data_IF_724485309286
#
_entry.id   IF_724485309286
#
_cell.length_a   1.000
_cell.length_b   1.000
_cell.length_c   1.000
_cell.angle_alpha   90.00
_cell.angle_beta   90.00
_cell.angle_gamma   90.00
#
_symmetry.space_group_name_H-M   'P 1'
#
loop_
_entity.id
_entity.type
_entity.pdbx_description
1 polymer ?
#
# COMPACT_ATOMS: atom_id res chain seq x y z
N UNK A 1 2.02 -17.42 36.48
CA UNK A 1 2.63 -16.37 35.99
C UNK A 1 1.47 -15.82 35.16
N UNK A 2 1.43 -14.62 35.51
CA UNK A 2 0.42 -13.63 34.55
C UNK A 2 1.73 -13.10 33.34
N UNK A 3 1.18 -12.59 32.30
CA UNK A 3 2.81 -12.18 31.17
C UNK A 3 2.66 -10.92 31.66
N UNK A 4 3.28 -10.20 31.44
CA UNK A 4 3.79 -9.34 31.53
C UNK A 4 3.20 -8.24 30.05
N UNK A 5 2.06 -7.15 30.39
CA UNK A 5 2.25 -6.31 28.82
C UNK A 5 3.01 -6.20 28.38
N UNK A 6 3.18 -6.34 26.99
CA UNK A 6 4.33 -5.90 26.05
C UNK A 6 4.18 -4.35 25.46
N UNK A 7 5.17 -3.73 25.93
CA UNK A 7 5.15 -2.28 25.27
C UNK A 7 5.22 -2.03 24.00
N UNK A 8 4.54 -0.69 23.57
CA UNK A 8 4.51 -0.49 22.22
C UNK A 8 5.93 -0.58 21.36
N UNK A 9 6.78 -0.16 21.93
CA UNK A 9 8.60 -0.14 21.28
C UNK A 9 8.63 -1.99 20.96
N UNK A 10 8.21 -2.47 21.84
CA UNK A 10 8.67 -3.92 22.11
C UNK A 10 7.55 -4.67 20.73
N UNK A 11 6.47 -4.42 20.92
CA UNK A 11 5.38 -4.61 19.42
C UNK A 11 6.19 -4.59 18.31
N UNK A 12 6.80 -3.45 18.08
CA UNK A 12 7.09 -2.51 17.18
C UNK A 12 8.56 -3.01 16.89
N UNK A 13 9.12 -3.54 17.55
CA UNK A 13 10.66 -4.55 17.45
C UNK A 13 10.15 -5.42 16.76
N UNK A 14 9.57 -6.60 17.27
CA UNK A 14 8.72 -8.03 17.19
C UNK A 14 7.89 -7.57 15.79
N UNK A 15 7.14 -6.68 15.35
CA UNK A 15 7.11 -6.48 14.18
C UNK A 15 7.80 -6.14 13.42
N UNK A 16 8.72 -5.10 13.37
CA UNK A 16 10.30 -5.76 12.47
C UNK A 16 11.31 -6.31 12.21
N UNK A 17 10.88 -7.45 13.26
CA UNK A 17 11.65 -8.87 12.76
C UNK A 17 11.29 -9.34 12.29
N UNK A 18 9.55 -9.74 12.41
CA UNK A 18 9.06 -10.54 11.85
C UNK A 18 8.88 -9.85 9.98
N UNK A 19 9.08 -9.17 9.85
CA UNK A 19 8.71 -8.24 8.47
C UNK A 19 10.17 -8.58 8.01
N UNK A 20 11.19 -8.71 8.65
CA UNK A 20 12.49 -8.92 8.13
C UNK A 20 12.52 -10.05 7.56
N UNK A 21 12.13 -11.39 8.38
CA UNK A 21 12.40 -12.60 8.16
C UNK A 21 11.14 -12.56 7.35
N UNK A 22 10.61 -12.36 6.63
CA UNK A 22 9.54 -12.35 5.49
C UNK A 22 10.41 -12.00 4.47
N UNK A 23 11.29 -10.76 4.18
CA UNK A 23 11.68 -10.43 3.16
C UNK A 23 12.72 -10.95 2.80
N UNK A 24 13.63 -11.26 3.82
CA UNK A 24 15.13 -12.74 2.93
C UNK A 24 13.83 -14.33 2.47
N UNK A 25 12.41 -14.27 2.42
CA UNK A 25 11.90 -14.83 1.39
C UNK A 25 11.89 -14.67 0.13
N UNK A 26 11.07 -13.32 -0.10
CA UNK A 26 10.72 -13.33 -1.19
C UNK A 26 11.78 -12.27 -2.26
N UNK A 27 11.17 -13.08 -3.82
CA UNK A 27 11.90 -13.26 -4.69
C UNK A 27 11.90 -11.46 -5.23
N UNK A 28 12.84 -11.20 -6.15
CA UNK A 28 13.26 -9.51 -6.85
C UNK A 28 12.14 -9.32 -7.19
N UNK A 29 11.02 -9.60 -7.67
CA UNK A 29 9.96 -9.12 -8.59
C UNK A 29 8.68 -8.55 -7.36
N UNK A 30 8.89 -9.88 -6.08
CA UNK A 30 8.13 -9.81 -4.72
C UNK A 30 8.54 -8.50 -4.16
N UNK A 31 10.03 -8.07 -4.32
CA UNK A 31 10.16 -7.04 -3.40
C UNK A 31 9.98 -5.89 -4.12
N UNK A 32 10.57 -6.33 -5.43
CA UNK A 32 9.57 -4.87 -5.90
C UNK A 32 8.19 -4.34 -5.87
N UNK A 33 7.33 -5.40 -5.97
CA UNK A 33 5.67 -4.97 -5.60
C UNK A 33 5.86 -4.40 -3.86
N UNK A 34 5.90 -4.66 -3.11
CA UNK A 34 6.03 -4.32 -1.91
C UNK A 34 7.03 -2.99 -1.98
N UNK A 35 8.19 -2.86 -2.41
CA UNK A 35 8.45 -1.41 -2.70
C UNK A 35 7.47 -0.06 -3.39
N UNK A 36 6.80 -0.59 -4.44
CA UNK A 36 5.64 0.05 -4.87
C UNK A 36 4.58 0.25 -4.02
N UNK A 37 4.17 -0.68 -2.85
CA UNK A 37 3.12 -0.39 -2.29
C UNK A 37 3.93 0.70 -1.02
N UNK A 38 4.80 0.35 -0.47
CA UNK A 38 5.71 1.49 0.44
C UNK A 38 5.58 2.95 0.23
N UNK A 39 6.23 3.31 -1.19
CA UNK A 39 5.85 4.26 -1.78
C UNK A 39 4.69 4.70 -2.05
N UNK A 40 3.22 3.81 -2.00
CA UNK A 40 2.27 4.50 -2.40
C UNK A 40 1.48 4.93 -0.94
N UNK A 41 2.15 4.09 -0.05
CA UNK A 41 1.64 4.83 1.44
C UNK A 41 1.85 5.57 1.77
N UNK A 42 3.21 5.95 1.48
CA UNK A 42 4.23 7.40 2.13
C UNK A 42 3.36 8.34 1.30
N UNK A 43 3.57 8.15 0.22
CA UNK A 43 2.79 9.53 -0.92
C UNK A 43 1.41 9.69 -0.86
N UNK A 44 0.78 8.29 -0.48
CA UNK A 44 -0.54 8.98 -0.22
C UNK A 44 -0.94 9.57 1.30
N UNK A 45 -0.20 9.40 2.48
CA UNK A 45 -0.17 9.63 3.77
C UNK A 45 -1.19 11.82 3.99
N UNK A 46 0.12 12.27 2.64
CA UNK A 46 -0.37 13.72 2.61
C UNK A 46 -1.60 14.30 2.16
N UNK A 47 -2.20 13.33 1.83
CA UNK A 47 -3.76 13.47 0.71
C UNK A 47 -4.91 12.56 1.81
N UNK A 48 -4.59 11.39 2.03
CA UNK A 48 -5.36 10.67 2.98
C UNK A 48 -5.53 10.56 4.32
N UNK A 49 -4.16 11.01 4.82
CA UNK A 49 -3.97 10.80 6.48
C UNK A 49 -2.84 9.29 6.54
N UNK A 50 -2.97 9.08 7.82
CA UNK A 50 -2.50 7.84 8.23
C UNK A 50 -3.35 6.60 7.96
N UNK A 51 -2.69 5.24 7.41
CA UNK A 51 -3.33 4.28 6.94
C UNK A 51 -3.87 3.89 8.73
N UNK A 52 -5.33 3.82 8.75
CA UNK A 52 -5.96 3.29 10.07
C UNK A 52 -6.63 1.91 10.21
N UNK A 53 -6.33 0.81 9.65
CA UNK A 53 -7.28 -0.26 9.59
C UNK A 53 -8.31 -0.57 10.42
N UNK A 54 -8.02 -0.51 11.72
CA UNK A 54 -8.58 -1.04 12.77
C UNK A 54 -9.92 0.02 13.39
N UNK A 55 -10.02 1.44 12.92
CA UNK A 55 -11.12 2.38 13.31
C UNK A 55 -11.47 2.93 12.25
N UNK A 56 -11.21 2.33 10.90
CA UNK A 56 -11.53 2.70 9.68
C UNK A 56 -12.96 2.02 9.72
N UNK A 57 -14.03 2.92 9.06
CA UNK A 57 -15.55 2.00 9.46
C UNK A 57 -16.24 1.91 8.02
N UNK A 58 -15.20 1.82 7.08
CA UNK A 58 -15.73 1.64 5.81
C UNK A 58 -15.49 0.12 5.67
N UNK A 59 -16.53 -0.17 4.12
CA UNK A 59 -16.56 -1.29 3.51
C UNK A 59 -15.26 -1.73 2.62
N UNK A 60 -14.29 -2.42 3.50
CA UNK A 60 -12.92 -2.68 2.64
C UNK A 60 -12.71 -3.13 1.58
N UNK A 61 -14.04 -4.16 1.24
CA UNK A 61 -14.57 -4.90 -0.11
C UNK A 61 -14.77 -3.72 -0.79
N UNK A 62 -15.84 -2.85 -0.58
CA UNK A 62 -16.44 -2.14 -2.06
C UNK A 62 -15.35 -1.05 -1.83
N UNK A 63 -14.14 -0.64 -1.41
CA UNK A 63 -13.67 0.50 -1.52
C UNK A 63 -12.55 -0.23 -2.12
N UNK A 64 -11.54 -1.30 -1.88
CA UNK A 64 -10.77 -1.88 -2.93
C UNK A 64 -11.97 -2.16 -4.15
N UNK A 65 -13.16 -2.10 -4.66
CA UNK A 65 -13.73 -2.40 -6.12
C UNK A 65 -13.87 -1.13 -6.71
N UNK A 66 -13.90 0.16 -5.44
CA UNK A 66 -14.02 1.70 -6.30
C UNK A 66 -12.40 1.85 -6.82
N UNK A 67 -11.35 1.36 -5.74
CA UNK A 67 -10.01 2.20 -5.84
C UNK A 67 -9.07 1.59 -7.33
N UNK A 68 -10.06 -0.36 -7.18
CA UNK A 68 -9.46 -0.84 -8.68
C UNK A 68 -10.10 0.23 -9.89
N UNK A 69 -10.98 -0.02 -10.12
CA UNK A 69 -12.18 0.99 -11.04
C UNK A 69 -11.40 2.33 -11.31
N UNK A 70 -10.99 3.47 -10.05
CA UNK A 70 -10.26 4.55 -10.34
C UNK A 70 -8.95 4.02 -10.97
N UNK A 71 -7.86 3.22 -10.56
CA UNK A 71 -6.57 2.75 -11.23
C UNK A 71 -7.17 2.52 -12.42
N UNK A 72 -7.79 1.46 -13.33
CA UNK A 72 -7.98 1.41 -14.55
C UNK A 72 -8.84 2.58 -15.12
N UNK A 73 -9.65 3.76 -14.78
CA UNK A 73 -9.96 4.80 -15.43
C UNK A 73 -8.67 5.73 -15.30
N UNK A 74 -7.97 5.81 -14.30
CA UNK A 74 -6.84 6.31 -14.77
C UNK A 74 -5.61 6.14 -15.30
N UNK A 75 -5.61 4.81 -15.44
CA UNK A 75 -4.92 4.22 -16.63
C UNK A 75 -4.96 4.41 -18.14
N UNK A 76 -6.68 4.32 -17.72
CA UNK A 76 -6.83 4.11 -19.57
C UNK A 76 -6.66 6.17 -20.16
N UNK A 77 -7.08 6.53 -19.14
CA UNK A 77 -7.00 7.91 -19.45
C UNK A 77 -5.91 8.73 -19.89
N UNK A 78 -4.42 7.99 -19.23
CA UNK A 78 -3.02 8.37 -19.01
C UNK A 78 -2.70 7.60 -20.91
N UNK A 79 -3.24 6.59 -21.11
CA UNK A 79 -2.98 5.67 -22.70
C UNK A 79 -3.93 6.65 -23.72
N UNK A 80 -4.67 7.24 -23.20
CA UNK A 80 -5.73 8.37 -24.20
C UNK A 80 -4.72 9.63 -24.47
N UNK A 81 -4.08 10.09 -23.39
CA UNK A 81 -3.17 11.33 -23.42
C UNK A 81 -1.98 11.10 -23.87
N UNK A 82 -1.51 9.74 -23.83
CA UNK A 82 0.14 9.37 -24.57
C UNK A 82 -0.35 9.53 -26.10
N UNK A 83 -1.73 8.84 -26.47
CA UNK A 83 -2.25 8.79 -27.94
C UNK A 83 -2.22 10.01 -28.72
N UNK A 84 -2.84 11.26 -27.68
CA UNK A 84 -3.27 12.39 -28.27
C UNK A 84 -1.86 13.31 -28.22
N UNK A 85 -1.19 13.14 -27.41
CA UNK A 85 0.40 13.93 -27.36
C UNK A 85 1.58 12.96 -28.73
N UNK A 86 1.37 12.11 -28.84
CA UNK A 86 2.16 11.27 -29.97
C UNK A 86 1.91 11.66 -30.92
N UNK A 87 0.23 11.83 -31.60
CA UNK A 87 -0.35 12.64 -32.51
C UNK A 87 -0.83 13.73 -32.86
N UNK A 88 0.31 14.33 -32.78
CA UNK A 88 0.21 15.64 -34.06
C UNK A 88 1.08 16.06 -34.66
N UNK A 89 1.72 15.54 -36.40
CA UNK A 89 2.15 14.88 -37.53
C UNK A 89 3.32 14.21 -36.82
#
# INVERSE_FOLDING_TARGET
MTARPITELEQLADARLRFAGLVELLGPDELAALELCAHGLVRGRDVYGELVVNTDTRDMRDEAIAELRDAMIYSAAGLLRLQRTRGTP
#
